data_IF_027355608512
#
_entry.id   IF_027355608512
#
_cell.length_a   1.000
_cell.length_b   1.000
_cell.length_c   1.000
_cell.angle_alpha   90.00
_cell.angle_beta   90.00
_cell.angle_gamma   90.00
#
_symmetry.space_group_name_H-M   'P 1'
#
loop_
_entity.id
_entity.type
_entity.pdbx_description
1 polymer ?
#
# COMPACT_ATOMS: atom_id res chain seq x y z
N UNK A 1 4.30 -20.27 10.68
CA UNK A 1 4.11 -21.25 11.34
C UNK A 1 3.88 -21.33 13.11
N UNK A 2 4.28 -20.38 13.71
CA UNK A 2 3.46 -20.12 15.00
C UNK A 2 2.35 -19.69 15.23
N UNK A 3 1.77 -19.02 14.31
CA UNK A 3 0.49 -18.50 14.51
C UNK A 3 -0.32 -19.07 13.25
N UNK A 4 0.08 -20.42 13.03
CA UNK A 4 -1.28 -21.20 12.59
C UNK A 4 -1.16 -21.24 11.05
N UNK A 5 -0.38 -19.92 10.67
CA UNK A 5 -1.14 -19.66 8.71
C UNK A 5 0.46 -20.61 8.28
N UNK A 6 1.25 -21.46 8.78
CA UNK A 6 1.89 -22.38 7.88
C UNK A 6 2.96 -21.82 7.68
N UNK A 7 3.89 -21.79 6.81
CA UNK A 7 5.41 -21.16 6.00
C UNK A 7 4.72 -20.03 5.37
N UNK A 8 5.24 -19.00 5.77
CA UNK A 8 5.72 -17.59 4.93
C UNK A 8 5.75 -18.20 3.42
N UNK A 9 6.70 -18.93 2.85
CA UNK A 9 7.25 -19.25 2.36
C UNK A 9 6.54 -19.47 0.95
N UNK A 10 5.28 -20.06 1.12
CA UNK A 10 4.24 -21.04 0.57
C UNK A 10 3.11 -19.88 0.50
N UNK A 11 3.13 -18.63 1.23
CA UNK A 11 2.12 -17.84 1.04
C UNK A 11 1.93 -17.32 -0.44
N UNK A 12 0.40 -17.42 -0.89
CA UNK A 12 0.06 -16.80 -2.48
C UNK A 12 0.94 -15.57 -2.76
N UNK A 13 1.70 -15.38 -3.54
CA UNK A 13 1.97 -13.62 -4.07
C UNK A 13 1.26 -13.22 -5.40
N UNK A 14 0.75 -12.28 -5.28
CA UNK A 14 0.41 -12.00 -6.77
C UNK A 14 1.04 -10.33 -7.05
N UNK A 15 1.07 -10.18 -8.54
CA UNK A 15 1.33 -8.55 -8.66
C UNK A 15 -0.44 -8.24 -9.18
N UNK A 16 -0.22 -6.94 -8.64
CA UNK A 16 -1.74 -5.79 -8.61
C UNK A 16 -1.90 -6.14 -10.48
N UNK A 17 -1.21 -6.03 -11.35
CA UNK A 17 -1.41 -5.77 -12.91
C UNK A 17 -2.13 -7.30 -13.30
N UNK A 18 -1.40 -8.46 -12.94
CA UNK A 18 -1.75 -9.41 -13.21
C UNK A 18 -3.18 -9.94 -12.47
N UNK A 19 -3.76 -9.48 -11.33
CA UNK A 19 -5.13 -9.90 -11.24
C UNK A 19 -6.06 -9.10 -11.57
N UNK A 20 -5.49 -7.46 -11.84
CA UNK A 20 -6.55 -6.60 -12.23
C UNK A 20 -6.70 -7.13 -14.07
N UNK A 21 -5.81 -7.62 -14.95
CA UNK A 21 -6.13 -8.51 -16.04
C UNK A 21 -7.02 -9.36 -16.02
N UNK A 22 -6.68 -10.60 -15.01
CA UNK A 22 -7.44 -11.83 -14.76
C UNK A 22 -8.81 -11.18 -13.96
N UNK A 23 -9.42 -10.17 -14.01
CA UNK A 23 -10.59 -9.71 -13.07
C UNK A 23 -10.95 -8.90 -14.00
N UNK A 24 -10.38 -8.48 -15.43
CA UNK A 24 -10.93 -7.59 -16.62
C UNK A 24 -11.35 -6.03 -15.85
N UNK A 25 -10.88 -5.87 -14.66
CA UNK A 25 -10.61 -4.49 -14.02
C UNK A 25 -9.39 -3.29 -14.05
N UNK A 26 -10.27 -2.23 -13.65
CA UNK A 26 -8.61 -1.48 -14.01
C UNK A 26 -8.38 -0.76 -12.58
N UNK A 27 -9.13 -1.25 -11.28
CA UNK A 27 -8.84 -0.82 -10.21
C UNK A 27 -9.46 -1.64 -9.72
N UNK A 28 -9.39 -2.65 -8.40
CA UNK A 28 -9.16 -3.50 -7.76
C UNK A 28 -10.26 -2.76 -6.79
N UNK A 29 -10.90 -3.32 -6.23
CA UNK A 29 -12.41 -3.00 -5.53
C UNK A 29 -12.00 -4.28 -3.85
N UNK A 30 -13.01 -3.67 -3.06
CA UNK A 30 -13.67 -4.40 -1.89
C UNK A 30 -14.18 -5.79 -3.17
N UNK A 31 -14.59 -6.06 -3.79
CA UNK A 31 -15.00 -7.17 -4.02
C UNK A 31 -14.49 -8.27 -4.45
N UNK A 32 -13.45 -7.57 -5.44
CA UNK A 32 -12.06 -7.89 -6.00
C UNK A 32 -10.89 -8.83 -4.83
N UNK A 33 -11.31 -7.94 -3.72
CA UNK A 33 -9.93 -8.67 -2.24
C UNK A 33 -10.68 -9.64 -2.00
N UNK A 34 -12.31 -9.97 -2.37
CA UNK A 34 -12.91 -11.38 -1.62
C UNK A 34 -13.06 -12.32 -2.76
N UNK A 35 -12.98 -11.76 -3.53
CA UNK A 35 -12.32 -13.06 -4.66
C UNK A 35 -11.13 -13.52 -4.66
N UNK A 36 -10.19 -12.77 -4.39
CA UNK A 36 -8.66 -13.17 -4.17
C UNK A 36 -8.92 -13.75 -3.08
N UNK A 37 -9.63 -14.22 -2.32
CA UNK A 37 -9.80 -15.24 -1.21
C UNK A 37 -10.36 -16.29 -2.06
N UNK A 38 -11.65 -16.05 -2.47
CA UNK A 38 -11.96 -17.34 -3.01
C UNK A 38 -10.91 -17.57 -3.80
N UNK A 39 -10.49 -17.55 -4.79
CA UNK A 39 -9.65 -17.81 -6.04
C UNK A 39 -8.44 -18.47 -5.19
N UNK A 40 -7.63 -17.77 -4.38
CA UNK A 40 -6.29 -17.50 -3.97
C UNK A 40 -6.35 -18.37 -2.47
N UNK A 41 -7.38 -18.62 -1.68
CA UNK A 41 -7.45 -18.97 -0.30
C UNK A 41 -7.08 -18.01 0.42
N UNK A 42 -6.79 -17.65 1.96
CA UNK A 42 -7.25 -17.21 2.99
C UNK A 42 -5.72 -16.28 3.28
N UNK A 43 -4.81 -16.05 2.42
CA UNK A 43 -3.45 -15.21 2.65
C UNK A 43 -3.16 -14.66 1.08
N UNK A 44 -3.25 -13.95 0.61
CA UNK A 44 -2.65 -13.25 -0.22
C UNK A 44 -1.75 -12.05 -0.35
N UNK A 45 -0.40 -12.02 -0.42
CA UNK A 45 0.17 -11.26 -0.80
C UNK A 45 0.48 -10.26 -2.49
N UNK A 46 -0.40 -9.04 -2.50
CA UNK A 46 -0.52 -8.49 -3.36
C UNK A 46 0.64 -6.88 -3.59
N UNK A 47 1.28 -7.28 -4.37
CA UNK A 47 2.13 -6.48 -4.73
C UNK A 47 2.76 -5.28 -5.80
N UNK A 48 3.50 -4.47 -5.93
CA UNK A 48 3.90 -3.88 -7.46
C UNK A 48 2.49 -2.63 -7.71
N UNK A 49 2.25 -1.92 -6.99
CA UNK A 49 0.88 -1.05 -7.26
C UNK A 49 1.06 -0.20 -8.34
N UNK A 50 0.46 0.01 -9.41
CA UNK A 50 0.79 0.82 -10.18
C UNK A 50 0.10 2.22 -10.06
N UNK A 51 0.75 3.31 -10.67
CA UNK A 51 0.43 5.15 -10.58
C UNK A 51 -0.52 5.14 -10.33
N UNK A 52 -1.60 4.45 -11.29
CA UNK A 52 -3.36 4.82 -11.33
C UNK A 52 -3.95 4.09 -10.19
N UNK A 53 -3.33 3.53 -9.46
CA UNK A 53 -4.00 3.15 -7.83
C UNK A 53 -3.64 4.50 -6.76
N UNK A 54 -2.73 5.51 -6.86
CA UNK A 54 -2.45 6.74 -6.37
C UNK A 54 -1.70 5.99 -5.04
N UNK A 55 -0.62 5.27 -5.21
CA UNK A 55 0.16 5.09 -4.02
C UNK A 55 0.66 6.27 -3.12
N UNK A 56 0.37 6.48 -1.97
CA UNK A 56 0.80 7.37 -1.03
C UNK A 56 2.41 8.10 -1.56
N UNK A 57 2.65 9.21 -1.94
CA UNK A 57 3.48 10.19 -2.55
C UNK A 57 5.49 9.94 -1.71
N UNK A 58 5.64 9.20 -0.70
CA UNK A 58 6.66 8.57 -0.26
C UNK A 58 6.86 7.03 -0.35
N UNK A 59 6.22 6.78 -1.05
CA UNK A 59 6.39 5.01 -1.58
C UNK A 59 7.66 5.23 -2.86
N UNK A 60 8.54 4.13 -2.62
CA UNK A 60 9.32 4.09 -3.47
C UNK A 60 8.78 3.95 -4.98
N UNK A 61 9.27 3.87 -5.99
CA UNK A 61 8.85 3.50 -7.64
C UNK A 61 9.61 2.90 -8.07
N UNK A 62 9.81 1.92 -9.36
CA UNK A 62 10.06 1.43 -10.07
C UNK A 62 9.73 1.99 -11.11
N UNK A 63 9.69 2.86 -12.33
CA UNK A 63 8.95 3.36 -13.28
C UNK A 63 7.40 3.53 -12.21
N UNK A 64 6.21 2.85 -13.62
CA UNK A 64 5.14 3.57 -12.91
C UNK A 64 4.53 2.39 -11.70
N UNK A 65 5.46 1.56 -11.20
CA UNK A 65 5.10 0.76 -10.20
C UNK A 65 5.76 1.16 -8.44
N UNK A 66 5.04 1.77 -7.81
CA UNK A 66 4.85 1.07 -6.06
C UNK A 66 5.29 0.16 -5.42
N UNK A 67 6.08 0.17 -4.87
CA UNK A 67 7.06 -0.68 -3.99
C UNK A 67 6.42 -1.00 -2.76
N UNK A 68 4.81 -0.92 -3.66
CA UNK A 68 3.85 -1.50 -2.20
C UNK A 68 3.28 -2.97 -2.22
N UNK A 69 3.13 -3.61 -0.87
CA UNK A 69 2.92 -4.52 -0.82
C UNK A 69 1.54 -4.86 0.36
N UNK A 70 0.20 -5.09 -0.09
CA UNK A 70 -0.70 -5.35 0.66
C UNK A 70 -1.18 -7.04 1.10
N UNK A 71 -1.34 -6.87 2.27
CA UNK A 71 -1.46 -8.23 3.10
C UNK A 71 -3.21 -8.61 3.04
N UNK A 72 -3.69 -9.37 2.11
CA UNK A 72 -5.05 -9.50 2.27
C UNK A 72 -4.98 -10.76 2.99
N UNK A 73 -6.44 -10.90 3.90
CA UNK A 73 -6.63 -11.92 4.91
C UNK A 73 -7.58 -11.90 4.86
N UNK A 74 -8.51 -13.20 4.34
CA UNK A 74 -10.08 -13.44 4.04
C UNK A 74 -10.49 -12.03 3.41
N UNK A 75 -10.05 -12.27 2.16
CA UNK A 75 -10.98 -10.92 1.66
C UNK A 75 -10.90 -9.47 2.00
N UNK A 76 -9.91 -8.98 2.94
CA UNK A 76 -9.53 -7.85 3.20
C UNK A 76 -8.29 -7.62 3.19
N UNK A 77 -8.14 -6.55 3.06
CA UNK A 77 -6.66 -5.66 3.08
C UNK A 77 -6.38 -5.64 4.78
N UNK A 78 -5.69 -6.06 5.56
CA UNK A 78 -5.31 -6.62 6.73
C UNK A 78 -3.98 -5.62 7.24
N UNK A 79 -2.71 -5.73 6.19
CA UNK A 79 -1.62 -5.02 6.51
C UNK A 79 -1.25 -4.10 5.22
N UNK A 80 -1.27 -3.17 5.17
CA UNK A 80 -0.43 -2.25 3.68
C UNK A 80 0.78 -2.23 4.44
N UNK A 81 2.06 -2.01 3.27
CA UNK A 81 2.92 -1.82 3.82
C UNK A 81 3.84 -1.49 2.80
N UNK A 82 4.44 -0.62 2.31
CA UNK A 82 5.94 0.16 0.88
C UNK A 82 6.87 0.15 1.65
N UNK A 83 7.97 0.20 1.19
CA UNK A 83 9.18 0.20 0.41
C UNK A 83 8.92 1.76 0.19
N UNK A 84 9.82 3.01 1.19
CA UNK A 84 9.60 4.35 1.53
C UNK A 84 11.15 4.71 0.46
N UNK A 85 11.00 5.70 -0.28
CA UNK A 85 11.56 6.55 -1.02
C UNK A 85 12.86 7.35 -0.30
N UNK A 86 13.96 6.88 -0.44
CA UNK A 86 15.39 7.72 0.11
C UNK A 86 15.65 8.67 -0.59
N UNK A 87 15.06 9.38 -1.31
CA UNK A 87 15.35 10.12 -2.74
C UNK A 87 14.35 11.40 -2.28
N UNK A 88 15.04 12.82 -1.81
CA UNK A 88 13.92 13.69 -1.05
C UNK A 88 13.46 13.99 -2.63
N UNK A 89 14.11 14.37 -4.02
CA UNK A 89 13.96 15.12 -5.20
C UNK A 89 12.39 14.14 -5.62
N UNK A 90 12.65 12.76 -5.79
CA UNK A 90 11.33 11.81 -5.99
C UNK A 90 10.13 11.99 -4.86
N UNK A 91 10.53 11.96 -4.05
CA UNK A 91 9.50 12.17 -2.93
C UNK A 91 9.06 14.11 -3.10
N UNK A 92 9.70 14.71 -3.12
CA UNK A 92 9.00 16.20 -3.98
C UNK A 92 8.18 16.15 -4.63
N UNK A 93 8.68 15.47 -5.81
CA UNK A 93 7.84 15.61 -7.06
C UNK A 93 6.61 14.78 -6.67
N UNK A 94 6.69 13.30 -6.38
CA UNK A 94 5.71 12.31 -6.21
C UNK A 94 4.38 13.13 -5.12
N UNK A 95 4.60 14.16 -3.81
CA UNK A 95 4.10 14.97 -3.56
C UNK A 95 3.06 16.03 -4.03
N UNK A 96 3.74 16.72 -4.90
CA UNK A 96 2.98 17.85 -5.95
C UNK A 96 2.45 16.92 -6.70
N UNK A 97 2.37 15.73 -7.41
CA UNK A 97 1.90 15.28 -8.30
C UNK A 97 0.56 14.22 -8.36
N UNK A 98 0.78 13.39 -6.98
CA UNK A 98 -0.22 12.24 -6.70
C UNK A 98 -1.39 13.17 -6.57
N UNK A 99 -2.24 12.47 -7.05
CA UNK A 99 -3.53 12.93 -7.41
C UNK A 99 -3.86 13.53 -8.27
N UNK A 100 -3.33 13.85 -9.49
CA UNK A 100 -3.42 15.11 -10.47
C UNK A 100 -2.93 16.33 -9.19
N UNK A 101 -2.39 16.16 -8.43
CA UNK A 101 -1.96 17.58 -7.38
C UNK A 101 -3.40 18.06 -6.86
N UNK A 102 -4.36 17.27 -6.38
CA UNK A 102 -5.09 17.86 -5.68
C UNK A 102 -5.01 17.39 -4.02
N UNK A 103 -3.97 16.16 -3.44
CA UNK A 103 -3.41 15.72 -2.57
C UNK A 103 -2.81 16.85 -2.36
N UNK A 104 -1.54 17.81 -2.58
CA UNK A 104 -1.31 18.82 -2.46
C UNK A 104 -2.08 20.58 -2.14
N UNK A 105 -3.05 20.24 -3.43
CA UNK A 105 -3.89 21.43 -3.35
C UNK A 105 -5.06 21.02 -1.85
N UNK A 106 -5.36 20.08 -1.15
CA UNK A 106 -6.21 19.84 -0.48
C UNK A 106 -5.75 20.24 1.34
N UNK A 107 -4.09 19.65 1.32
CA UNK A 107 -3.44 20.15 2.09
C UNK A 107 -3.03 21.90 2.92
N UNK A 108 -2.57 22.27 1.49
CA UNK A 108 -3.25 23.74 1.43
C UNK A 108 -3.92 25.02 1.84
N UNK A 109 -5.38 24.18 1.01
CA UNK A 109 -6.53 24.83 1.79
C UNK A 109 -6.51 24.36 2.92
N UNK A 110 -6.25 23.37 3.74
CA UNK A 110 -6.58 22.99 5.28
C UNK A 110 -5.54 23.38 5.83
N UNK A 111 -4.58 23.66 6.10
CA UNK A 111 -3.05 24.51 6.83
C UNK A 111 -2.15 25.41 6.29
N UNK A 112 -2.88 26.01 5.27
CA UNK A 112 -1.91 26.73 4.87
C UNK A 112 -1.17 26.60 3.78
N UNK A 113 -0.22 27.01 2.64
CA UNK A 113 0.42 26.82 1.69
C UNK A 113 1.68 26.66 2.24
N UNK A 114 2.04 27.67 3.18
CA UNK A 114 3.11 28.18 3.55
C UNK A 114 3.69 27.24 4.17
N UNK A 115 2.83 26.81 5.26
CA UNK A 115 3.24 25.84 6.73
C UNK A 115 3.66 24.18 5.88
N UNK A 116 2.53 24.53 5.00
CA UNK A 116 2.46 22.40 4.61
C UNK A 116 4.30 22.49 3.44
N UNK A 117 4.30 23.88 2.72
CA UNK A 117 5.78 24.22 2.07
C UNK A 117 6.76 23.78 3.23
N UNK A 118 7.18 24.33 3.99
CA UNK A 118 7.65 24.78 5.06
C UNK A 118 7.71 23.06 5.72
N UNK A 119 7.18 22.70 6.73
CA UNK A 119 6.81 21.01 7.06
C UNK A 119 7.48 20.07 5.57
N UNK A 120 7.07 20.09 4.51
CA UNK A 120 7.52 19.06 3.42
C UNK A 120 9.30 19.91 3.87
N UNK A 121 9.64 20.44 3.25
CA UNK A 121 11.12 20.84 3.24
C UNK A 121 11.87 20.24 4.60
N UNK A 122 11.27 21.11 5.56
CA UNK A 122 12.17 20.45 6.75
C UNK A 122 12.03 18.16 6.66
N UNK A 123 10.78 18.26 6.29
CA UNK A 123 11.17 16.49 6.06
C UNK A 123 12.10 15.83 5.49
N UNK A 124 12.20 16.84 4.56
CA UNK A 124 12.86 16.46 2.96
C UNK A 124 14.11 16.49 3.39
N UNK A 125 14.68 17.74 4.47
CA UNK A 125 16.17 17.93 4.78
C UNK A 125 16.23 16.58 5.50
N UNK A 126 16.11 15.58 5.88
CA UNK A 126 16.68 14.26 6.44
C UNK A 126 17.82 13.23 5.66
N UNK A 127 18.44 12.99 6.32
CA UNK A 127 18.83 11.62 5.63
C UNK A 127 17.97 10.40 5.36
N UNK A 128 17.86 10.09 4.54
CA UNK A 128 16.84 8.59 4.11
C UNK A 128 18.03 8.00 4.12
N UNK A 129 17.50 6.80 4.64
CA UNK A 129 18.05 5.28 4.59
C UNK A 129 16.68 4.37 4.00
N UNK A 130 17.34 3.57 3.15
CA UNK A 130 16.32 2.73 2.83
C UNK A 130 15.58 1.75 3.89
N UNK A 131 14.14 2.06 3.98
CA UNK A 131 13.12 1.47 4.77
C UNK A 131 11.65 1.31 4.28
N UNK A 132 11.33 0.29 5.14
CA UNK A 132 9.93 0.45 4.58
C UNK A 132 9.10 0.87 5.79
N UNK A 133 7.52 0.89 5.47
CA UNK A 133 6.61 1.31 6.79
C UNK A 133 5.54 1.03 6.23
N UNK A 134 4.30 0.49 7.33
CA UNK A 134 3.15 -0.01 6.64
C UNK A 134 2.24 0.12 8.03
N UNK A 135 1.16 0.20 7.68
CA UNK A 135 0.28 0.18 8.86
C UNK A 135 -0.93 -1.54 8.99
N UNK A 136 -1.76 -1.83 10.14
CA UNK A 136 -1.88 -3.02 10.30
C UNK A 136 -3.80 -2.30 10.93
N UNK A 137 -4.69 -3.47 10.33
CA UNK A 137 -6.07 -2.68 10.54
C UNK A 137 -5.93 -4.26 11.89
N UNK A 138 -5.87 -3.56 13.04
CA UNK A 138 -5.91 -4.44 14.54
C UNK A 138 -7.37 -5.34 14.27
N UNK A 139 -8.39 -4.64 13.94
CA UNK A 139 -9.86 -5.34 13.71
C UNK A 139 -10.05 -6.45 12.84
N UNK A 140 -9.59 -6.08 11.51
CA UNK A 140 -9.25 -6.91 10.03
C UNK A 140 -8.33 -7.99 10.51
N UNK A 141 -6.98 -8.14 11.61
CA UNK A 141 -6.38 -9.04 11.84
C UNK A 141 -7.06 -9.72 12.92
N UNK A 142 -7.87 -9.17 14.16
CA UNK A 142 -8.60 -10.19 14.68
C UNK A 142 -9.58 -11.34 13.74
N UNK A 143 -10.33 -10.52 13.03
CA UNK A 143 -10.95 -11.14 12.76
C UNK A 143 -10.55 -12.27 11.57
N UNK A 144 -9.33 -12.57 11.00
CA UNK A 144 -8.52 -13.28 10.29
C UNK A 144 -8.52 -14.39 10.78
N UNK A 145 -7.97 -14.02 12.45
CA UNK A 145 -7.69 -15.19 13.48
C UNK A 145 -9.10 -15.45 13.34
N UNK A 146 -9.82 -15.61 14.33
CA UNK A 146 -11.17 -16.12 14.60
C UNK A 146 -11.90 -16.93 13.47
N UNK A 147 -11.50 -16.07 11.56
CA UNK A 147 -12.06 -17.05 10.86
C UNK A 147 -10.97 -18.38 10.78
N UNK A 148 -9.82 -18.08 11.12
CA UNK A 148 -8.41 -19.25 10.98
C UNK A 148 -8.91 -20.21 11.89
N UNK A 149 -9.96 -19.99 13.22
CA UNK A 149 -9.98 -20.44 14.22
C UNK A 149 -8.68 -20.64 15.12
N UNK A 150 -7.98 -19.77 15.11
CA UNK A 150 -6.94 -19.24 15.93
C UNK A 150 -7.02 -18.34 17.35
N UNK A 151 -8.41 -17.95 17.78
CA UNK A 151 -8.74 -17.36 18.88
C UNK A 151 -10.51 -17.54 18.58
#
# INVERSE_FOLDING_TARGET
EYLGFGDPANYVHKKYEQIAAEYGVSLLEAEDEMKLYEDYGPMVFLKDFPERTNPFWNMKRTGDLAHKVDLIMHGYETIGSAERSSSPDEQRHAFYTIEKGKYAEKLFYLFGKDRVEEELEDFLSHDFFTRSGGGMGVPRMIRAFELSGLI
#
